data_IF_119947469278
#
_entry.id   IF_119947469278
#
_cell.length_a   1.000
_cell.length_b   1.000
_cell.length_c   1.000
_cell.angle_alpha   90.00
_cell.angle_beta   90.00
_cell.angle_gamma   90.00
#
_symmetry.space_group_name_H-M   'P 1'
#
loop_
_entity.id
_entity.type
_entity.pdbx_description
1 polymer ?
#
# COMPACT_ATOMS: atom_id res chain seq x y z
N UNK A 1 41.59 -4.74 -11.20
CA UNK A 1 40.46 -3.66 -10.48
C UNK A 1 38.99 -3.98 -10.61
N UNK A 2 38.70 -4.96 -11.44
CA UNK A 2 37.28 -4.93 -12.41
C UNK A 2 36.26 -5.75 -11.14
N UNK A 3 37.22 -7.03 -10.59
CA UNK A 3 36.51 -8.07 -9.69
C UNK A 3 35.59 -7.29 -8.20
N UNK A 4 36.15 -6.21 -7.70
CA UNK A 4 35.61 -6.20 -6.22
C UNK A 4 34.75 -5.06 -6.58
N UNK A 5 34.35 -4.81 -7.86
CA UNK A 5 33.13 -3.47 -7.64
C UNK A 5 31.54 -4.63 -8.03
N UNK A 6 32.00 -5.88 -8.19
CA UNK A 6 30.84 -6.68 -9.01
C UNK A 6 30.05 -6.97 -7.65
N UNK A 7 31.44 -7.23 -6.85
CA UNK A 7 30.37 -7.67 -5.13
C UNK A 7 29.86 -6.34 -4.15
N UNK A 8 30.34 -5.50 -4.86
CA UNK A 8 29.51 -4.24 -4.39
C UNK A 8 28.00 -3.72 -4.81
N UNK A 9 27.47 -4.26 -6.00
CA UNK A 9 26.54 -4.24 -6.23
C UNK A 9 25.76 -4.91 -5.84
N UNK A 10 26.02 -5.95 -5.46
CA UNK A 10 24.86 -7.60 -5.25
C UNK A 10 24.60 -7.27 -3.69
N UNK A 11 25.18 -6.18 -2.89
CA UNK A 11 25.07 -6.02 -1.59
C UNK A 11 23.55 -4.91 -1.44
N UNK A 12 23.41 -4.11 -2.42
CA UNK A 12 22.40 -3.20 -2.35
C UNK A 12 20.80 -3.52 -3.09
N UNK A 13 20.38 -4.97 -3.37
CA UNK A 13 19.61 -5.44 -3.77
C UNK A 13 18.29 -5.30 -2.87
N UNK A 14 17.59 -4.60 -2.65
CA UNK A 14 16.11 -3.99 -1.85
C UNK A 14 15.31 -4.95 -1.88
N UNK A 15 15.32 -6.03 -1.18
CA UNK A 15 14.61 -7.67 -1.48
C UNK A 15 12.83 -6.42 -1.36
N UNK A 16 12.23 -6.26 -2.14
CA UNK A 16 10.61 -6.23 -2.40
C UNK A 16 10.35 -7.50 -1.97
N UNK A 17 9.58 -7.59 -0.65
CA UNK A 17 8.74 -8.96 -0.37
C UNK A 17 7.44 -8.46 -0.79
N UNK A 18 6.23 -9.25 -1.00
CA UNK A 18 4.77 -9.30 -1.39
C UNK A 18 4.40 -10.41 -0.95
N UNK A 19 2.98 -9.96 -0.74
CA UNK A 19 1.97 -11.13 -0.46
C UNK A 19 0.95 -10.57 -1.50
N UNK A 20 0.33 -11.76 -1.43
CA UNK A 20 -1.12 -11.79 -2.17
C UNK A 20 -2.15 -12.46 -0.91
N UNK A 21 -2.72 -11.33 -1.14
CA UNK A 21 -4.32 -11.80 -0.61
C UNK A 21 -5.84 -12.39 -1.83
N UNK A 22 -6.18 -12.96 -1.65
CA UNK A 22 -7.57 -14.04 -2.88
C UNK A 22 -8.61 -13.41 -2.13
N UNK A 23 -9.48 -13.49 -3.55
CA UNK A 23 -11.32 -13.07 -3.16
C UNK A 23 -11.53 -12.40 -1.49
N UNK A 24 -11.05 -11.02 -1.98
CA UNK A 24 -11.22 -10.11 -0.95
C UNK A 24 -12.53 -8.96 -1.38
N UNK A 25 -12.87 -8.25 -0.34
CA UNK A 25 -13.76 -7.49 -1.01
C UNK A 25 -13.08 -5.67 -0.19
N UNK A 26 -13.09 -4.32 -0.03
CA UNK A 26 -13.11 -3.83 0.29
C UNK A 26 -13.95 -3.16 1.69
N UNK A 27 -13.60 -2.86 2.72
CA UNK A 27 -14.42 -2.93 4.26
C UNK A 27 -14.59 -1.22 4.05
N UNK A 28 -13.26 -0.51 3.81
CA UNK A 28 -13.15 0.97 3.88
C UNK A 28 -12.07 1.48 2.82
N UNK A 29 -12.49 2.59 2.17
CA UNK A 29 -10.98 3.05 1.51
C UNK A 29 -11.39 4.61 1.44
N UNK A 30 -10.27 4.33 2.09
CA UNK A 30 -10.01 6.24 2.75
C UNK A 30 -9.02 6.98 1.73
N UNK A 31 -9.88 8.55 1.40
CA UNK A 31 -9.24 9.45 0.82
C UNK A 31 -8.97 10.44 1.37
N UNK A 32 -7.89 11.29 1.29
CA UNK A 32 -6.93 12.41 2.09
C UNK A 32 -7.30 13.77 1.14
N UNK A 33 -8.01 14.66 1.24
CA UNK A 33 -7.85 16.13 0.66
C UNK A 33 -6.45 16.49 0.51
N UNK A 34 -5.92 16.68 -0.32
CA UNK A 34 -4.54 17.30 -1.02
C UNK A 34 -4.51 19.02 -0.41
N UNK A 35 -5.60 19.29 -0.27
CA UNK A 35 -5.61 20.58 -0.03
C UNK A 35 -6.23 21.54 1.39
N UNK A 36 -5.86 20.10 2.56
CA UNK A 36 -5.81 20.60 3.85
C UNK A 36 -4.39 21.27 4.24
N UNK A 37 -4.55 22.10 5.65
CA UNK A 37 -3.41 22.45 6.44
C UNK A 37 -2.37 21.40 6.43
N UNK A 38 -2.89 19.96 6.92
CA UNK A 38 -1.56 18.73 6.79
C UNK A 38 -1.46 18.18 5.68
N UNK A 39 -2.10 18.92 4.47
CA UNK A 39 -0.79 18.44 3.36
C UNK A 39 -1.21 16.98 2.93
N UNK A 40 -1.82 15.74 3.29
CA UNK A 40 -1.24 14.59 2.79
C UNK A 40 -1.61 14.54 1.25
N UNK A 41 -0.63 13.68 1.37
CA UNK A 41 -0.63 12.59 0.19
C UNK A 41 -1.21 11.36 -0.07
N UNK A 42 -2.01 11.05 0.78
CA UNK A 42 -2.26 9.83 0.88
C UNK A 42 -3.51 9.25 0.53
N UNK A 43 -3.87 7.90 0.01
CA UNK A 43 -4.61 6.85 0.31
C UNK A 43 -4.76 5.62 0.79
N UNK A 44 -5.50 5.33 1.36
CA UNK A 44 -5.56 3.70 1.85
C UNK A 44 -7.05 2.82 1.83
N UNK A 45 -6.44 1.75 2.43
CA UNK A 45 -7.91 0.56 2.00
C UNK A 45 -7.30 -0.02 2.91
N UNK A 46 -8.71 -0.34 3.58
CA UNK A 46 -8.66 -1.53 4.57
C UNK A 46 -9.85 -2.69 3.89
N UNK A 47 -9.22 -4.25 4.01
CA UNK A 47 -10.33 -5.02 3.46
C UNK A 47 -10.85 -5.44 4.79
N UNK A 48 -11.85 -6.18 4.21
CA UNK A 48 -12.60 -7.27 4.96
C UNK A 48 -11.94 -8.61 5.73
N UNK A 49 -11.05 -9.08 5.33
CA UNK A 49 -9.64 -10.22 4.97
C UNK A 49 -8.42 -9.66 6.10
N UNK A 50 -8.26 -10.16 6.93
CA UNK A 50 -6.52 -9.87 7.61
C UNK A 50 -5.76 -10.27 6.05
N UNK A 51 -4.80 -8.56 6.70
CA UNK A 51 -4.00 -8.77 5.54
C UNK A 51 -2.51 -9.70 6.90
N UNK A 52 -1.55 -9.24 6.31
CA UNK A 52 0.00 -10.10 6.27
C UNK A 52 0.29 -9.35 7.68
N UNK A 53 0.75 -10.00 8.89
CA UNK A 53 1.34 -9.75 10.25
C UNK A 53 1.69 -8.40 10.33
N UNK A 54 2.70 -8.05 9.17
CA UNK A 54 3.79 -7.29 9.80
C UNK A 54 3.48 -5.65 9.14
N UNK A 55 1.82 -5.86 8.39
CA UNK A 55 1.47 -4.52 8.16
C UNK A 55 0.31 -4.27 8.90
N UNK A 56 -0.14 -3.11 9.02
CA UNK A 56 -0.71 -2.49 9.60
C UNK A 56 -2.48 -2.76 9.25
N UNK A 57 -3.65 -2.93 9.89
CA UNK A 57 -5.30 -3.25 9.51
C UNK A 57 -5.26 -2.16 8.15
N UNK A 58 -4.82 -1.39 7.84
CA UNK A 58 -4.65 -0.41 6.41
C UNK A 58 -3.41 -0.94 5.36
N UNK A 59 -3.69 -0.69 4.26
CA UNK A 59 -2.61 -0.57 2.99
C UNK A 59 -2.87 1.23 2.65
N UNK A 60 -1.36 1.16 2.18
CA UNK A 60 -1.04 2.38 1.78
C UNK A 60 -1.65 2.33 0.15
N UNK A 61 -1.90 3.68 -0.60
CA UNK A 61 -1.81 3.54 -1.60
C UNK A 61 -1.24 4.56 -2.05
N UNK A 62 -0.27 4.93 -3.00
CA UNK A 62 0.48 5.95 -3.22
C UNK A 62 -0.76 7.10 -4.49
N UNK A 63 -0.63 8.16 -3.93
CA UNK A 63 -1.50 9.32 -4.39
C UNK A 63 -1.18 9.89 -5.61
N UNK A 64 0.37 9.58 -6.39
CA UNK A 64 0.40 9.46 -7.64
C UNK A 64 -0.04 8.05 -8.43
N UNK A 65 -0.23 7.01 -7.62
CA UNK A 65 -1.37 5.62 -8.57
C UNK A 65 -2.58 6.56 -9.17
N UNK A 66 -3.28 7.01 -9.70
CA UNK A 66 -4.46 6.99 -9.66
C UNK A 66 -5.60 6.23 -10.03
N UNK A 67 -4.73 5.13 -10.95
CA UNK A 67 -5.19 3.85 -11.58
C UNK A 67 -5.67 2.77 -10.59
N UNK A 68 -4.59 2.61 -9.56
CA UNK A 68 -4.79 1.91 -8.32
C UNK A 68 -5.65 2.35 -7.69
N UNK A 69 -6.00 3.33 -7.35
CA UNK A 69 -6.61 4.18 -6.51
C UNK A 69 -8.70 4.32 -6.96
N UNK A 70 -8.56 4.36 -8.32
CA UNK A 70 -10.01 4.40 -9.34
C UNK A 70 -10.77 2.59 -9.23
N UNK A 71 -9.37 1.81 -9.53
CA UNK A 71 -10.10 0.42 -9.42
C UNK A 71 -10.44 -0.14 -7.89
N UNK A 72 -9.85 0.52 -7.25
CA UNK A 72 -10.13 0.29 -5.62
C UNK A 72 -11.90 0.62 -5.61
N UNK A 73 -12.07 2.24 -6.05
CA UNK A 73 -13.20 2.44 -5.98
C UNK A 73 -14.02 1.80 -6.72
N UNK A 74 -13.65 1.66 -7.67
CA UNK A 74 -14.89 1.04 -8.56
C UNK A 74 -14.92 -0.63 -7.84
N UNK A 75 -14.66 -1.39 -7.84
CA UNK A 75 -14.30 -2.21 -6.79
C UNK A 75 -15.67 -2.79 -5.51
N UNK A 76 -15.54 -1.18 -4.92
CA UNK A 76 -16.14 -0.95 -3.59
C UNK A 76 -17.65 -0.52 -4.07
N UNK A 77 -17.41 0.00 -5.53
CA UNK A 77 -18.68 0.87 -5.90
C UNK A 77 -19.72 -0.42 -6.22
N UNK A 78 -19.29 -1.78 -7.09
CA UNK A 78 -19.80 -2.68 -7.45
C UNK A 78 -19.55 -3.80 -6.68
N UNK A 79 -19.19 -3.68 -5.40
CA UNK A 79 -19.26 -4.89 -4.26
C UNK A 79 -18.59 -6.46 -4.76
N UNK A 80 -18.26 -6.01 -5.67
CA UNK A 80 -17.38 -7.24 -6.37
C UNK A 80 -15.52 -7.89 -5.13
N UNK A 81 -15.80 -9.48 -5.43
CA UNK A 81 -14.23 -9.35 -5.20
C UNK A 81 -13.48 -9.86 -6.12
N UNK A 82 -11.94 -9.41 -5.45
CA UNK A 82 -10.90 -9.38 -6.41
C UNK A 82 -9.66 -9.75 -5.59
N UNK A 83 -8.41 -10.43 -6.35
CA UNK A 83 -6.97 -10.78 -5.54
C UNK A 83 -6.11 -9.58 -5.51
N UNK A 84 -5.70 -9.16 -4.73
CA UNK A 84 -4.74 -8.12 -4.78
C UNK A 84 -3.07 -8.61 -3.92
N UNK A 85 -2.10 -8.19 -5.19
CA UNK A 85 -0.61 -8.45 -4.41
C UNK A 85 -0.44 -6.39 -3.55
N UNK A 86 0.48 -6.63 -2.75
CA UNK A 86 0.88 -5.62 -1.86
C UNK A 86 2.54 -5.97 -1.47
N UNK A 87 3.18 -4.72 -0.93
CA UNK A 87 4.06 -5.06 -0.55
C UNK A 87 4.33 -5.14 0.83
N UNK A 88 5.20 -6.22 1.45
CA UNK A 88 5.22 -6.49 2.87
C UNK A 88 6.25 -5.80 3.37
N UNK A 89 6.41 -5.76 4.99
CA UNK A 89 7.82 -5.23 5.31
C UNK A 89 8.28 -3.87 5.00
N UNK A 90 7.61 -3.23 4.47
CA UNK A 90 7.62 -1.50 4.36
C UNK A 90 7.49 -0.48 5.83
N UNK A 91 8.63 0.48 5.97
CA UNK A 91 7.97 1.17 6.63
C UNK A 91 7.04 1.76 6.81
N UNK A 92 6.23 2.27 7.90
CA UNK A 92 4.75 2.35 7.68
C UNK A 92 4.63 4.04 7.00
N UNK A 93 4.57 4.17 6.11
CA UNK A 93 3.88 5.54 6.11
C UNK A 93 2.68 6.28 6.43
N UNK A 94 2.64 7.62 7.07
CA UNK A 94 1.97 8.41 7.53
C UNK A 94 1.11 8.86 6.78
N UNK A 95 -0.23 9.08 7.14
CA UNK A 95 -1.58 9.48 6.17
C UNK A 95 -1.95 10.52 7.22
N UNK A 96 -1.27 11.75 6.64
CA UNK A 96 -2.32 13.24 7.19
C UNK A 96 -2.84 13.26 8.44
N UNK A 97 -3.80 13.69 8.83
CA UNK A 97 -5.29 13.04 8.77
C UNK A 97 -6.05 11.90 9.64
N UNK A 98 -5.37 12.23 10.62
CA UNK A 98 -5.58 10.84 11.99
C UNK A 98 -5.20 9.46 11.68
N UNK A 99 -4.52 9.18 13.13
CA UNK A 99 -4.06 7.52 13.16
C UNK A 99 -2.93 7.27 12.16
N UNK A 100 -1.64 7.27 12.97
CA UNK A 100 -0.82 6.37 12.94
C UNK A 100 -1.85 4.45 12.74
N UNK A 101 -1.79 4.04 11.83
CA UNK A 101 -2.42 2.77 11.45
C UNK A 101 -1.31 1.99 12.55
N UNK A 102 -2.05 1.43 13.60
CA UNK A 102 -1.58 0.60 14.99
C UNK A 102 -2.58 -0.46 14.41
#
# INVERSE_FOLDING_TARGET
MNKLVFFAVLLFSSIVESAVLYNVGIEKLYVQSINGEHRSQAHAVKFNKAIHSSCNSRLYIDSLDKEVFSALLAYKMSNQKFDIMYEINKPSKSISGHLVAT
#
